data_IF_093562781288
#
_entry.id   IF_093562781288
#
_cell.length_a   1.000
_cell.length_b   1.000
_cell.length_c   1.000
_cell.angle_alpha   90.00
_cell.angle_beta   90.00
_cell.angle_gamma   90.00
#
_symmetry.space_group_name_H-M   'P 1'
#
loop_
_entity.id
_entity.type
_entity.pdbx_description
1 polymer ?
#
# COMPACT_ATOMS: atom_id res chain seq x y z
N UNK A 1 11.63 8.51 -6.97
CA UNK A 1 12.84 7.84 -7.70
C UNK A 1 11.73 6.48 -8.20
N UNK A 2 11.75 6.67 -9.65
CA UNK A 2 11.38 5.79 -10.37
C UNK A 2 11.62 4.43 -10.54
N UNK A 3 11.23 3.04 -10.47
CA UNK A 3 11.05 2.00 -10.06
C UNK A 3 12.63 1.11 -9.09
N UNK A 4 12.96 2.29 -8.13
CA UNK A 4 13.91 2.65 -7.21
C UNK A 4 13.12 1.87 -5.52
N UNK A 5 13.13 0.90 -5.15
CA UNK A 5 12.67 1.04 -3.87
C UNK A 5 13.56 1.42 -2.97
N UNK A 6 14.58 1.42 -2.72
CA UNK A 6 15.63 1.76 -1.79
C UNK A 6 15.75 3.10 -1.74
N UNK A 7 15.51 3.83 -2.89
CA UNK A 7 15.68 5.19 -2.84
C UNK A 7 13.99 6.10 -2.74
N UNK A 8 13.42 5.33 -2.54
CA UNK A 8 12.06 5.56 -2.38
C UNK A 8 11.83 5.39 -0.64
N UNK A 9 12.03 4.34 -0.59
CA UNK A 9 12.47 3.87 1.36
C UNK A 9 13.03 4.86 2.27
N UNK A 10 14.05 4.67 1.79
CA UNK A 10 14.87 6.31 2.28
C UNK A 10 14.20 7.76 2.14
N UNK A 11 14.08 7.77 1.20
CA UNK A 11 13.18 9.62 0.66
C UNK A 11 11.79 9.73 1.89
N UNK A 12 11.01 8.48 1.97
CA UNK A 12 9.54 8.31 2.54
C UNK A 12 10.18 8.42 4.39
N UNK A 13 11.14 7.98 4.06
CA UNK A 13 11.91 7.81 6.15
C UNK A 13 12.26 8.94 6.37
N UNK A 14 13.33 9.87 5.60
CA UNK A 14 13.20 11.23 5.89
C UNK A 14 12.29 12.14 5.90
N UNK A 15 11.28 11.89 5.24
CA UNK A 15 9.93 12.89 5.00
C UNK A 15 9.30 12.47 6.31
N UNK A 16 8.88 11.27 6.61
CA UNK A 16 8.23 11.18 7.94
C UNK A 16 8.79 11.76 9.68
N UNK A 17 10.37 11.35 8.98
CA UNK A 17 11.26 12.25 10.25
C UNK A 17 11.19 13.37 10.83
N UNK A 18 10.65 14.47 9.35
CA UNK A 18 10.45 16.21 9.10
C UNK A 18 8.81 15.88 9.55
N UNK A 19 8.30 15.04 10.13
CA UNK A 19 6.67 15.33 10.36
C UNK A 19 6.63 15.52 12.22
N UNK A 20 6.59 16.79 12.72
CA UNK A 20 6.39 17.94 13.39
C UNK A 20 5.54 17.04 14.72
N UNK A 21 4.20 16.96 14.05
CA UNK A 21 3.32 16.59 14.89
C UNK A 21 3.39 15.04 15.14
N UNK A 22 1.81 14.85 15.84
CA UNK A 22 1.96 13.15 16.05
C UNK A 22 0.80 12.89 15.50
N UNK A 23 1.11 12.50 13.91
CA UNK A 23 -0.05 12.18 13.32
C UNK A 23 -0.85 10.91 14.14
N UNK A 24 -1.88 10.37 13.73
CA UNK A 24 -3.03 8.93 13.77
C UNK A 24 -2.41 8.10 12.78
N UNK A 25 -2.26 8.33 12.04
CA UNK A 25 -1.84 8.06 10.06
C UNK A 25 -0.90 8.80 9.04
N UNK A 26 -0.48 8.34 8.61
CA UNK A 26 0.59 8.61 7.36
C UNK A 26 0.26 7.64 6.16
N UNK A 27 -0.10 8.44 5.46
CA UNK A 27 -0.81 7.95 4.32
C UNK A 27 0.31 8.08 3.00
N UNK A 28 1.29 6.98 2.37
CA UNK A 28 1.94 6.82 1.28
C UNK A 28 0.93 6.55 0.10
N UNK A 29 1.34 7.35 -1.05
CA UNK A 29 0.82 6.86 -2.41
C UNK A 29 0.78 5.61 -2.80
N UNK A 30 -0.22 5.57 -4.20
CA UNK A 30 0.17 4.02 -4.88
C UNK A 30 1.33 3.93 -4.99
N UNK A 31 2.05 2.74 -5.30
CA UNK A 31 2.70 2.41 -5.56
C UNK A 31 3.63 2.66 -4.81
N UNK A 32 3.99 3.48 -3.71
CA UNK A 32 5.03 4.14 -3.19
C UNK A 32 6.80 3.76 -2.92
N UNK A 33 7.05 2.71 -3.56
CA UNK A 33 8.61 1.86 -3.34
C UNK A 33 9.09 1.73 -4.83
N UNK A 34 8.42 2.25 -5.87
CA UNK A 34 8.30 2.19 -7.44
C UNK A 34 7.79 3.20 -8.58
N UNK A 35 6.76 3.81 -7.80
CA UNK A 35 6.22 4.62 -9.16
C UNK A 35 5.48 3.88 -9.90
N UNK A 36 3.88 4.52 -10.39
CA UNK A 36 3.56 3.74 -11.18
C UNK A 36 3.92 2.58 -12.30
N UNK A 37 4.55 1.71 -12.51
CA UNK A 37 5.52 0.96 -13.04
C UNK A 37 4.71 -0.69 -13.35
N UNK A 38 4.80 -0.96 -14.45
CA UNK A 38 3.85 -1.88 -15.03
C UNK A 38 4.78 -3.29 -14.79
N UNK A 39 5.97 -2.95 -14.38
CA UNK A 39 7.11 -3.86 -14.31
C UNK A 39 6.91 -4.91 -13.05
N UNK A 40 5.80 -5.76 -12.92
CA UNK A 40 5.27 -6.48 -11.97
C UNK A 40 6.12 -7.90 -11.41
N UNK A 41 6.77 -8.49 -12.39
CA UNK A 41 7.72 -9.54 -12.39
C UNK A 41 9.20 -9.22 -11.72
N UNK A 42 9.56 -7.85 -12.16
CA UNK A 42 10.86 -7.55 -11.71
C UNK A 42 10.67 -6.62 -10.07
N UNK A 43 9.62 -5.76 -10.12
CA UNK A 43 9.69 -4.94 -8.92
C UNK A 43 8.99 -5.56 -7.36
N UNK A 44 8.12 -6.49 -7.82
CA UNK A 44 7.49 -7.30 -6.70
C UNK A 44 7.98 -7.64 -5.70
N UNK A 45 7.47 -7.95 -4.50
CA UNK A 45 8.26 -8.38 -3.16
C UNK A 45 7.64 -9.25 -2.59
N UNK A 46 7.73 -10.59 -1.92
CA UNK A 46 7.28 -11.62 -1.49
C UNK A 46 6.94 -10.68 0.25
N UNK A 47 5.65 -11.32 0.74
CA UNK A 47 5.36 -10.58 1.79
C UNK A 47 6.37 -10.92 2.94
N UNK A 48 6.33 -9.84 3.97
CA UNK A 48 7.51 -9.79 5.05
C UNK A 48 9.17 -9.37 4.08
N UNK A 49 9.29 -9.14 3.39
CA UNK A 49 10.17 -8.74 2.56
C UNK A 49 10.55 -6.95 3.05
N UNK A 50 11.65 -6.31 2.74
CA UNK A 50 12.06 -5.43 2.96
C UNK A 50 10.81 -4.08 3.21
N UNK A 51 10.34 -3.86 2.37
CA UNK A 51 9.40 -2.86 2.22
C UNK A 51 8.11 -3.24 3.15
N UNK A 52 7.58 -3.99 3.59
CA UNK A 52 6.98 -4.52 4.51
C UNK A 52 7.53 -4.43 5.89
N UNK A 53 8.99 -5.16 6.49
CA UNK A 53 9.50 -4.88 7.99
C UNK A 53 10.10 -3.39 7.31
N UNK A 54 10.10 -2.70 6.73
CA UNK A 54 10.40 -0.97 7.19
C UNK A 54 9.09 -0.06 6.94
N UNK A 55 7.92 -0.75 6.40
CA UNK A 55 6.38 0.12 7.03
C UNK A 55 6.35 -0.26 8.48
N UNK A 56 6.76 -1.65 9.15
CA UNK A 56 6.55 -1.84 10.26
C UNK A 56 7.52 -1.46 11.72
N UNK A 57 8.78 -1.11 10.96
CA UNK A 57 9.38 0.03 11.64
C UNK A 57 9.03 1.07 11.60
N UNK A 58 8.80 1.77 10.79
CA UNK A 58 8.07 3.47 10.67
C UNK A 58 7.11 3.36 11.28
N UNK A 59 5.82 2.15 11.45
CA UNK A 59 4.96 2.78 12.54
C UNK A 59 5.33 2.28 13.74
N UNK A 60 6.03 1.10 13.92
CA UNK A 60 6.74 1.46 15.24
C UNK A 60 7.71 2.70 15.99
N UNK A 61 7.65 3.48 15.14
CA UNK A 61 8.70 4.46 15.90
C UNK A 61 7.90 5.72 15.66
N UNK A 62 7.04 6.11 15.21
CA UNK A 62 5.99 7.16 14.71
C UNK A 62 4.86 6.63 15.88
N UNK A 63 4.28 5.84 16.23
CA UNK A 63 3.14 5.34 17.07
C UNK A 63 2.25 5.76 16.02
N UNK A 64 1.89 5.54 14.86
CA UNK A 64 1.11 6.06 13.56
C UNK A 64 1.24 4.93 12.82
N UNK A 65 -0.24 4.42 12.28
CA UNK A 65 -0.54 3.35 11.46
C UNK A 65 -0.35 4.08 9.86
N UNK A 66 0.69 3.17 8.96
CA UNK A 66 1.78 3.66 7.93
C UNK A 66 0.62 2.71 7.10
N UNK A 67 -0.09 3.78 5.80
CA UNK A 67 -0.37 3.33 4.92
C UNK A 67 -0.06 3.18 3.67
N UNK A 68 -0.19 2.57 2.02
CA UNK A 68 0.38 2.46 1.73
C UNK A 68 0.54 1.14 0.32
N UNK A 69 0.70 1.13 -0.97
CA UNK A 69 0.31 -0.20 -1.41
C UNK A 69 1.72 0.00 -2.03
N UNK A 70 2.18 -1.12 -2.46
CA UNK A 70 3.42 -1.84 -3.04
C UNK A 70 2.95 -3.13 -4.20
N UNK A 71 4.70 -3.67 -4.75
CA UNK A 71 3.79 -4.60 -5.62
C UNK A 71 4.49 -5.82 -5.19
N UNK A 72 3.24 -6.43 -4.59
CA UNK A 72 3.54 -7.86 -3.64
C UNK A 72 3.46 -9.14 -5.12
N UNK A 73 4.56 -10.30 -4.34
CA UNK A 73 4.02 -11.39 -5.53
C UNK A 73 3.57 -12.08 -4.28
N UNK A 74 2.62 -13.32 -4.65
CA UNK A 74 2.59 -14.37 -3.76
C UNK A 74 1.90 -15.48 -4.39
N UNK A 75 1.89 -16.75 -4.43
CA UNK A 75 1.53 -17.91 -5.35
C UNK A 75 2.13 -18.00 -6.89
N UNK A 76 3.26 -16.96 -7.13
CA UNK A 76 2.84 -16.77 -8.39
C UNK A 76 2.07 -15.79 -9.41
N UNK A 77 1.80 -14.91 -8.34
CA UNK A 77 0.87 -13.96 -8.91
C UNK A 77 1.28 -12.47 -8.43
N UNK A 78 1.05 -11.54 -9.56
CA UNK A 78 1.37 -10.03 -9.00
C UNK A 78 0.19 -9.21 -8.70
N UNK A 79 0.36 -8.42 -7.35
CA UNK A 79 -0.80 -7.61 -7.03
C UNK A 79 -0.53 -6.09 -6.26
N UNK A 80 -1.41 -4.91 -6.67
CA UNK A 80 -0.83 -3.99 -6.01
C UNK A 80 -2.21 -4.08 -4.85
N UNK A 81 -0.62 -4.00 -4.26
CA UNK A 81 -1.26 -4.60 -2.16
C UNK A 81 -1.47 -3.16 -1.39
N UNK A 82 -2.73 -3.02 -1.14
CA UNK A 82 -2.14 -1.90 -0.15
C UNK A 82 -2.04 -2.86 0.97
N UNK A 83 -1.04 -2.15 2.15
CA UNK A 83 -0.86 -2.43 3.85
C UNK A 83 -1.46 -1.53 4.42
N UNK A 84 -1.86 -1.56 6.14
CA UNK A 84 -2.44 -0.65 6.56
C UNK A 84 -1.57 -1.77 7.67
N UNK A 85 0.18 -0.49 8.13
CA UNK A 85 0.72 -1.42 9.31
C UNK A 85 0.34 -0.55 10.68
N UNK A 86 0.26 -1.13 11.33
CA UNK A 86 -0.38 -0.78 13.14
C UNK A 86 1.13 -0.70 13.73
N UNK A 87 0.93 0.28 14.14
CA UNK A 87 2.40 0.34 15.40
C UNK A 87 2.86 -0.88 16.12
N UNK A 88 1.45 -1.72 16.69
CA UNK A 88 1.67 -2.96 17.48
C UNK A 88 2.49 -3.99 16.53
N UNK A 89 2.71 -4.00 15.12
CA UNK A 89 2.88 -4.69 14.05
C UNK A 89 1.74 -5.84 13.57
N UNK A 90 0.89 -5.65 13.94
CA UNK A 90 -0.31 -6.37 13.47
C UNK A 90 -0.30 -5.51 11.87
N UNK A 91 -1.42 -5.68 10.76
CA UNK A 91 -1.39 -5.12 9.50
C UNK A 91 -2.77 -5.79 9.26
N UNK A 92 -3.44 -4.71 8.14
CA UNK A 92 -4.12 -5.31 7.20
C UNK A 92 -3.81 -5.05 6.21
N UNK A 93 -4.75 -5.68 4.91
CA UNK A 93 -3.87 -5.76 3.75
C UNK A 93 -5.40 -5.64 2.85
N UNK A 94 -5.33 -5.30 1.43
CA UNK A 94 -6.07 -5.06 0.76
C UNK A 94 -5.48 -5.25 -0.95
N UNK A 95 -5.83 -6.33 -1.94
CA UNK A 95 -5.51 -6.27 -3.00
C UNK A 95 -6.25 -5.09 -3.94
N UNK A 96 -5.77 -4.54 -4.79
CA UNK A 96 -6.37 -3.72 -5.88
C UNK A 96 -7.57 -4.11 -6.40
N UNK A 97 -8.91 -3.99 -6.32
CA UNK A 97 -9.97 -4.53 -7.02
C UNK A 97 -9.96 -4.18 -8.66
N UNK A 98 -9.87 -2.61 -9.20
CA UNK A 98 -10.13 -2.70 -10.01
C UNK A 98 -8.82 -1.98 -10.84
N UNK A 99 -8.31 -2.68 -11.62
CA UNK A 99 -7.02 -2.69 -12.57
C UNK A 99 -7.31 -1.81 -13.76
N UNK A 100 -6.44 -0.52 -14.03
CA UNK A 100 -6.77 0.45 -14.81
C UNK A 100 -5.69 -0.64 -16.06
N UNK A 101 -6.97 -0.90 -16.92
CA UNK A 101 -6.75 -1.96 -18.21
C UNK A 101 -5.85 -0.52 -19.02
N UNK A 102 -6.26 0.17 -18.94
CA UNK A 102 -5.55 1.35 -20.10
C UNK A 102 -4.15 1.87 -20.12
N UNK A 103 -3.71 1.70 -18.66
CA UNK A 103 -2.52 1.73 -18.37
C UNK A 103 -1.54 -0.14 -18.86
N UNK A 104 -2.23 -1.01 -19.35
CA UNK A 104 -1.84 -1.86 -19.14
C UNK A 104 -1.84 -2.96 -17.69
N UNK A 105 -2.25 -2.24 -16.71
CA UNK A 105 -2.39 -3.10 -15.13
C UNK A 105 -2.50 -4.70 -15.31
N UNK A 106 -3.80 -4.81 -15.81
CA UNK A 106 -4.63 -6.07 -16.45
C UNK A 106 -3.71 -7.46 -17.04
N UNK A 107 -2.70 -6.87 -17.34
CA UNK A 107 -1.54 -7.98 -18.10
C UNK A 107 -0.63 -8.16 -17.21
N UNK A 108 -0.21 -7.23 -16.02
CA UNK A 108 1.06 -7.53 -15.23
C UNK A 108 0.40 -8.12 -13.78
N UNK A 109 -1.17 -7.95 -13.45
CA UNK A 109 -1.53 -7.74 -12.19
C UNK A 109 -2.55 -8.33 -11.74
N UNK A 110 -2.79 -9.38 -10.96
CA UNK A 110 -3.73 -9.75 -10.75
C UNK A 110 -4.67 -9.02 -9.42
N UNK A 111 -6.70 -9.24 -10.09
CA UNK A 111 -7.17 -8.59 -8.95
C UNK A 111 -7.37 -9.04 -7.79
N UNK A 112 -7.62 -7.89 -6.95
CA UNK A 112 -8.37 -8.83 -5.55
C UNK A 112 -9.96 -8.84 -5.80
N UNK A 113 -10.04 -9.87 -5.24
CA UNK A 113 -11.58 -10.08 -4.51
C UNK A 113 -12.47 -9.30 -3.20
N UNK A 114 -11.95 -9.66 -2.18
CA UNK A 114 -12.07 -8.89 -0.96
C UNK A 114 -12.02 -7.55 -0.81
N UNK A 115 -12.76 -6.48 -0.31
CA UNK A 115 -13.27 -5.42 0.45
C UNK A 115 -12.71 -5.75 1.64
N UNK A 116 -11.95 -4.52 2.20
CA UNK A 116 -11.45 -4.19 3.33
C UNK A 116 -11.96 -3.18 4.21
N UNK A 117 -12.32 -3.61 5.53
CA UNK A 117 -12.80 -2.52 6.08
C UNK A 117 -12.36 -3.26 7.61
N UNK A 118 -11.38 -1.88 8.17
CA UNK A 118 -10.53 -2.51 9.41
C UNK A 118 -10.94 -0.81 10.30
N UNK A 119 -10.78 -1.10 11.76
CA UNK A 119 -10.83 0.18 12.66
C UNK A 119 -9.30 0.44 12.94
N UNK A 120 -9.51 1.42 13.21
CA UNK A 120 -7.95 2.83 13.89
C UNK A 120 -8.40 3.56 14.57
N UNK A 121 -8.27 3.31 16.15
CA UNK A 121 -8.51 4.61 17.17
C UNK A 121 -10.02 5.11 16.74
N UNK A 122 -10.57 3.97 16.32
CA UNK A 122 -12.47 4.38 16.30
C UNK A 122 -12.66 4.88 15.33
N UNK A 123 -12.40 4.59 13.89
CA UNK A 123 -12.46 5.08 13.01
C UNK A 123 -12.60 3.64 11.94
N UNK A 124 -13.88 3.42 10.87
CA UNK A 124 -13.86 2.75 10.16
C UNK A 124 -12.83 3.22 8.94
N UNK A 125 -12.03 2.56 8.18
CA UNK A 125 -11.54 2.68 7.19
C UNK A 125 -11.44 1.75 6.15
N UNK A 126 -11.95 1.93 4.95
CA UNK A 126 -11.88 1.14 3.56
C UNK A 126 -11.28 1.84 2.79
N UNK A 127 -9.81 1.09 2.72
CA UNK A 127 -8.89 1.75 1.63
C UNK A 127 -9.37 1.64 0.28
N UNK A 128 -9.40 2.32 -0.66
CA UNK A 128 -9.32 2.21 -1.83
C UNK A 128 -7.88 2.53 -2.73
N UNK A 129 -7.21 1.70 -3.82
CA UNK A 129 -6.86 2.14 -4.73
C UNK A 129 -6.70 3.20 -6.29
N UNK A 130 -6.78 4.25 -5.84
CA UNK A 130 -6.71 5.10 -7.14
C UNK A 130 -7.85 4.69 -8.15
N UNK A 131 -7.70 3.92 -9.29
CA UNK A 131 -9.19 3.58 -9.81
C UNK A 131 -9.92 3.01 -9.57
N UNK A 132 -9.98 2.38 -7.81
CA UNK A 132 -11.20 1.86 -7.78
C UNK A 132 -12.30 2.89 -6.91
N UNK A 133 -11.85 4.23 -7.04
CA UNK A 133 -12.30 5.21 -6.51
C UNK A 133 -13.88 5.98 -7.91
N UNK A 134 -13.48 5.17 -9.11
CA UNK A 134 -14.12 5.31 -10.59
C UNK A 134 -15.52 4.37 -10.25
N UNK A 135 -15.44 3.31 -9.21
CA UNK A 135 -16.83 2.13 -9.24
C UNK A 135 -17.48 2.74 -7.62
N UNK A 136 -18.49 3.49 -8.16
CA UNK A 136 -19.15 3.57 -6.79
C UNK A 136 -19.89 2.45 -6.02
N UNK A 137 -19.75 1.53 -6.65
CA UNK A 137 -21.03 0.13 -6.44
C UNK A 137 -20.13 -0.27 -5.07
N UNK A 138 -18.53 -0.25 -5.52
CA UNK A 138 -17.23 -0.88 -4.49
C UNK A 138 -17.06 0.26 -3.65
N UNK A 139 -16.90 1.38 -3.36
CA UNK A 139 -16.62 2.64 -3.07
C UNK A 139 -17.75 2.76 -1.83
N UNK A 140 -19.30 2.84 -2.53
CA UNK A 140 -20.20 3.46 -1.48
C UNK A 140 -20.16 2.43 0.63
N UNK A 141 -20.49 3.06 1.24
CA UNK A 141 -20.70 2.56 2.14
C UNK A 141 -22.25 1.64 2.63
N UNK A 142 -22.36 0.46 2.85
CA UNK A 142 -23.60 -0.61 2.63
C UNK A 142 -24.37 -0.56 4.22
#
# INVERSE_FOLDING_TARGET
HWESIEANLHMFEEKIWKIKNKPDIIVLPEMFTTGFSMKAKELAEPMNSKTFRWMKQQAAQTQAAILGSYIVTEKGQYYKRFIAMLPDGTHHQYDKRHLFALAGEADGFTRGTERLIFEWKGWKICPMICYDLRFPVWARNK
#
